data_IF_264091250842
#
_entry.id   IF_264091250842
#
_cell.length_a   1.000
_cell.length_b   1.000
_cell.length_c   1.000
_cell.angle_alpha   90.00
_cell.angle_beta   90.00
_cell.angle_gamma   90.00
#
_symmetry.space_group_name_H-M   'P 1'
#
loop_
_entity.id
_entity.type
_entity.pdbx_description
1 polymer ?
#
# COMPACT_ATOMS: atom_id res chain seq x y z
N UNK A 1 20.12 0.32 -13.03
CA UNK A 1 19.03 0.18 -13.23
C UNK A 1 19.17 2.17 -13.32
N UNK A 2 18.86 3.03 -14.60
CA UNK A 2 18.81 4.54 -14.32
C UNK A 2 17.36 4.93 -13.69
N UNK A 3 17.71 6.37 -13.78
CA UNK A 3 16.49 7.03 -12.87
C UNK A 3 15.03 6.71 -14.09
N UNK A 4 14.77 6.85 -15.08
CA UNK A 4 13.91 6.16 -16.10
C UNK A 4 13.04 5.30 -16.12
N UNK A 5 14.16 4.31 -16.18
CA UNK A 5 13.77 2.69 -15.62
C UNK A 5 13.28 2.83 -14.45
N UNK A 6 13.74 3.58 -13.67
CA UNK A 6 12.19 3.44 -11.75
C UNK A 6 11.46 4.22 -12.13
N UNK A 7 11.08 5.38 -12.92
CA UNK A 7 9.77 5.78 -13.39
C UNK A 7 9.12 5.08 -13.91
N UNK A 8 9.06 3.95 -15.06
CA UNK A 8 8.66 3.35 -15.71
C UNK A 8 7.71 1.91 -14.84
N UNK A 9 8.64 1.38 -13.76
CA UNK A 9 8.43 0.74 -12.78
C UNK A 9 7.19 0.57 -11.74
N UNK A 10 7.22 2.36 -11.88
CA UNK A 10 5.93 2.64 -11.14
C UNK A 10 4.41 3.21 -12.13
N UNK A 11 5.07 3.19 -12.80
CA UNK A 11 3.92 3.89 -13.78
C UNK A 11 3.08 2.91 -14.19
N UNK A 12 1.40 2.76 -13.84
CA UNK A 12 0.73 1.44 -14.18
C UNK A 12 0.66 1.11 -15.41
N UNK A 13 1.03 2.27 -16.62
CA UNK A 13 0.71 1.96 -18.37
C UNK A 13 2.15 0.68 -18.48
N UNK A 14 3.01 1.25 -17.87
CA UNK A 14 4.43 0.28 -18.36
C UNK A 14 4.72 -1.39 -17.69
N UNK A 15 4.15 -1.17 -16.55
CA UNK A 15 4.10 -2.26 -15.26
C UNK A 15 2.71 -2.89 -14.76
N UNK A 16 3.34 -3.59 -14.42
CA UNK A 16 2.49 -5.07 -13.55
C UNK A 16 1.81 -4.96 -12.00
N UNK A 17 0.94 -5.12 -11.25
CA UNK A 17 1.02 -5.37 -9.91
C UNK A 17 1.26 -7.25 -9.88
N UNK A 18 2.36 -7.32 -8.84
CA UNK A 18 2.92 -8.62 -8.39
C UNK A 18 2.78 -9.32 -7.18
N UNK A 19 1.96 -8.26 -6.49
CA UNK A 19 1.77 -8.81 -5.35
C UNK A 19 0.48 -7.68 -4.73
N UNK A 20 -0.92 -8.09 -4.11
CA UNK A 20 -1.48 -7.10 -3.26
C UNK A 20 -1.73 -7.70 -1.73
N UNK A 21 -1.89 -6.77 -0.46
CA UNK A 21 -2.29 -7.01 0.35
C UNK A 21 -3.26 -5.91 0.80
N UNK A 22 -4.23 -6.64 1.93
CA UNK A 22 -4.92 -6.08 2.62
C UNK A 22 -4.83 -6.55 4.01
N UNK A 23 -5.00 -5.78 5.19
CA UNK A 23 -4.87 -5.59 6.56
C UNK A 23 -6.47 -5.54 7.30
N UNK A 24 -6.62 -6.33 7.64
CA UNK A 24 -8.10 -6.06 9.04
C UNK A 24 -8.24 -6.96 10.05
N UNK A 25 -8.39 -6.52 11.46
CA UNK A 25 -8.80 -7.17 12.30
C UNK A 25 -7.62 -7.74 12.48
N UNK A 26 -6.33 -7.72 12.04
CA UNK A 26 -5.04 -7.92 12.68
C UNK A 26 -4.99 -9.39 11.80
N UNK A 27 -5.67 -9.63 10.68
CA UNK A 27 -5.18 -10.56 9.61
C UNK A 27 -4.97 -9.71 8.39
N UNK A 28 -3.59 -10.23 7.76
CA UNK A 28 -3.16 -9.90 6.68
C UNK A 28 -3.84 -10.98 5.47
N UNK A 29 -4.50 -10.09 3.96
CA UNK A 29 -4.99 -11.50 3.21
C UNK A 29 -3.58 -10.90 2.19
N UNK A 30 -2.67 -11.90 1.66
CA UNK A 30 -2.44 -11.81 0.72
C UNK A 30 -2.67 -12.65 -0.70
N UNK A 31 -2.54 -11.22 -1.86
CA UNK A 31 -2.97 -12.07 -3.20
C UNK A 31 -2.07 -12.09 -3.87
N UNK A 32 -1.39 -13.09 -4.80
CA UNK A 32 -0.27 -13.42 -5.28
C UNK A 32 -0.45 -14.21 -6.83
N UNK A 33 -0.28 -14.10 -7.50
CA UNK A 33 -0.88 -14.75 -8.59
C UNK A 33 -0.21 -14.17 -9.98
N UNK A 34 -0.23 -15.18 -10.92
CA UNK A 34 0.68 -14.60 -12.56
C UNK A 34 -0.53 -13.90 -13.51
N UNK A 35 -1.68 -13.83 -12.60
CA UNK A 35 -2.93 -13.76 -13.19
C UNK A 35 -3.32 -12.46 -12.36
N UNK A 36 -2.89 -11.43 -12.83
CA UNK A 36 -3.20 -9.66 -12.53
C UNK A 36 -4.56 -9.51 -12.48
N UNK A 37 -5.50 -9.50 -13.32
CA UNK A 37 -6.64 -9.84 -13.51
C UNK A 37 -7.61 -10.17 -12.21
N UNK A 38 -7.11 -11.47 -12.38
CA UNK A 38 -7.64 -12.68 -10.93
C UNK A 38 -6.97 -11.61 -9.42
N UNK A 39 -5.67 -11.22 -9.52
CA UNK A 39 -5.44 -11.13 -8.08
C UNK A 39 -6.12 -9.50 -7.91
N UNK A 40 -6.48 -8.39 -8.80
CA UNK A 40 -7.29 -7.26 -8.91
C UNK A 40 -8.54 -7.75 -8.15
N UNK A 41 -9.38 -8.61 -8.62
CA UNK A 41 -10.75 -8.72 -8.52
C UNK A 41 -10.54 -9.48 -7.01
N UNK A 42 -10.29 -10.68 -7.31
CA UNK A 42 -10.05 -11.11 -5.58
C UNK A 42 -9.81 -9.87 -4.18
N UNK A 43 -8.46 -8.95 -4.52
CA UNK A 43 -8.73 -7.98 -3.79
C UNK A 43 -9.72 -6.67 -3.61
N UNK A 44 -10.46 -6.66 -4.53
CA UNK A 44 -11.66 -5.72 -4.53
C UNK A 44 -12.88 -6.64 -3.47
N UNK A 45 -12.81 -8.24 -3.70
CA UNK A 45 -14.04 -8.60 -3.11
C UNK A 45 -13.51 -8.58 -1.76
N UNK A 46 -12.85 -8.46 -1.62
CA UNK A 46 -11.71 -8.75 -0.23
C UNK A 46 -12.02 -7.63 0.73
N UNK A 47 -11.90 -6.27 -0.17
CA UNK A 47 -12.01 -5.01 0.47
C UNK A 47 -13.47 -4.71 0.53
N UNK A 48 -14.54 -5.50 -0.18
CA UNK A 48 -15.64 -4.80 -0.31
C UNK A 48 -16.28 -6.00 1.06
N UNK A 49 -15.76 -7.68 1.17
CA UNK A 49 -16.38 -7.99 2.39
C UNK A 49 -15.99 -7.18 4.26
N UNK A 50 -14.94 -6.33 3.68
CA UNK A 50 -13.64 -5.90 5.16
C UNK A 50 -15.33 -4.53 5.59
N UNK A 51 -15.40 -4.13 4.28
CA UNK A 51 -16.35 -2.61 4.35
C UNK A 51 -18.07 -2.83 4.81
N UNK A 52 -18.66 -3.97 4.08
CA UNK A 52 -19.75 -4.53 4.44
C UNK A 52 -19.89 -5.19 6.10
N UNK A 53 -18.85 -5.11 6.91
CA UNK A 53 -18.55 -5.26 8.24
C UNK A 53 -18.49 -4.13 9.10
N UNK A 54 -18.13 -2.79 8.43
CA UNK A 54 -18.03 -1.74 8.98
C UNK A 54 -18.13 -0.30 7.81
N UNK A 55 -19.13 0.24 7.49
CA UNK A 55 -19.20 0.88 6.26
C UNK A 55 -18.70 2.49 6.78
N UNK A 56 -18.26 2.90 7.70
CA UNK A 56 -16.89 3.54 7.93
C UNK A 56 -15.42 3.14 8.04
N UNK A 57 -15.12 1.98 7.35
CA UNK A 57 -13.86 1.70 7.24
C UNK A 57 -13.37 2.39 5.93
N UNK A 58 -11.79 3.59 6.23
CA UNK A 58 -11.70 4.09 5.84
C UNK A 58 -10.72 2.97 5.05
N UNK A 59 -9.96 3.42 3.90
CA UNK A 59 -8.81 3.02 3.41
C UNK A 59 -7.32 3.55 3.66
N UNK A 60 -6.58 2.25 5.13
CA UNK A 60 -5.45 3.30 5.39
C UNK A 60 -4.32 2.81 4.69
N UNK A 61 -3.07 3.45 4.47
CA UNK A 61 -1.94 2.83 3.83
C UNK A 61 -1.21 4.04 4.21
N UNK A 62 0.26 4.28 3.03
CA UNK A 62 1.25 4.73 3.73
C UNK A 62 1.52 5.19 1.97
N UNK A 63 1.33 6.50 1.42
CA UNK A 63 1.48 7.15 0.53
C UNK A 63 0.22 6.83 -0.47
N UNK A 64 -0.66 6.16 -0.31
CA UNK A 64 -2.02 5.16 -0.75
C UNK A 64 -2.50 6.23 -1.58
N UNK A 65 -2.75 7.78 -1.37
CA UNK A 65 -3.59 8.61 -2.13
C UNK A 65 -2.84 8.99 -3.54
N UNK A 66 -1.25 9.18 -3.16
CA UNK A 66 -0.43 9.09 -4.51
C UNK A 66 0.11 8.13 -5.23
N UNK A 67 0.09 7.09 -4.82
CA UNK A 67 0.71 5.70 -5.34
C UNK A 67 -0.73 4.25 -5.52
N UNK A 68 -0.49 3.67 -4.03
CA UNK A 68 -1.70 2.75 -4.59
C UNK A 68 -2.78 3.04 -5.05
N UNK A 69 -3.68 3.98 -4.39
CA UNK A 69 -5.33 3.85 -5.17
C UNK A 69 -4.80 4.52 -6.70
N UNK A 70 -4.20 5.04 -7.18
CA UNK A 70 -4.06 5.30 -8.49
C UNK A 70 -3.28 4.26 -9.57
N UNK A 71 -2.58 3.72 -8.72
CA UNK A 71 -1.75 2.63 -9.71
C UNK A 71 -3.11 1.35 -9.81
N UNK A 72 -3.88 0.92 -8.58
CA UNK A 72 -4.76 0.12 -8.59
C UNK A 72 -5.95 0.48 -9.27
N UNK A 73 -6.30 1.73 -9.12
CA UNK A 73 -7.49 2.39 -10.65
C UNK A 73 -7.02 2.38 -11.98
N UNK A 74 -6.14 2.64 -12.30
CA UNK A 74 -5.29 2.55 -13.50
C UNK A 74 -5.33 0.91 -13.98
N UNK A 75 -4.46 0.12 -13.16
CA UNK A 75 -4.54 -1.39 -13.74
C UNK A 75 -6.40 -1.93 -13.55
N UNK A 76 -6.74 -1.70 -13.03
CA UNK A 76 -8.14 -1.92 -12.62
C UNK A 76 -8.99 -2.05 -14.13
N UNK A 77 -8.71 -0.78 -14.58
CA UNK A 77 -9.30 -0.08 -15.97
C UNK A 77 -8.55 -0.54 -17.19
N UNK A 78 -7.50 -0.67 -16.65
CA UNK A 78 -6.56 -1.24 -18.63
C UNK A 78 -7.34 -2.54 -18.21
N UNK A 79 -7.73 -3.92 -17.50
CA UNK A 79 -7.60 -5.15 -17.36
C UNK A 79 -8.88 -5.11 -16.88
N UNK A 80 -10.06 -4.35 -17.52
CA UNK A 80 -11.45 -4.73 -16.94
C UNK A 80 -11.76 -5.22 -16.08
N UNK A 81 -11.07 -4.98 -14.69
CA UNK A 81 -11.50 -5.16 -13.60
C UNK A 81 -12.58 -4.19 -12.56
N UNK A 82 -13.76 -4.68 -12.17
CA UNK A 82 -14.65 -3.55 -11.34
C UNK A 82 -14.38 -3.17 -10.21
N UNK A 83 -13.67 -1.76 -10.33
CA UNK A 83 -13.30 -1.33 -8.77
C UNK A 83 -14.80 -1.07 -7.79
N UNK A 84 -14.54 -1.52 -6.65
CA UNK A 84 -16.07 -0.93 -5.90
C UNK A 84 -15.79 1.31 -5.51
N UNK A 85 -17.12 1.11 -5.28
CA UNK A 85 -16.85 2.78 -4.64
C UNK A 85 -16.14 3.11 -3.67
N UNK A 86 -14.93 3.97 -3.64
CA UNK A 86 -14.36 4.31 -3.08
C UNK A 86 -14.29 5.94 -2.95
N UNK A 87 -14.88 6.05 -1.94
CA UNK A 87 -14.93 7.75 -1.26
C UNK A 87 -13.43 8.60 -0.90
N UNK A 88 -12.38 8.66 -1.45
CA UNK A 88 -11.05 8.91 -1.57
C UNK A 88 -10.29 10.11 -0.35
N UNK A 89 -11.79 11.27 0.37
CA UNK A 89 -11.83 12.19 0.83
C UNK A 89 -11.92 11.68 2.33
N UNK A 90 -12.10 10.13 2.47
CA UNK A 90 -12.40 9.23 3.75
C UNK A 90 -10.82 8.66 3.93
N UNK A 91 -9.62 7.86 2.74
CA UNK A 91 -8.68 7.52 2.69
C UNK A 91 -7.24 8.42 4.28
N UNK A 92 -6.83 7.49 4.61
CA UNK A 92 -6.07 7.77 5.91
C UNK A 92 -5.18 7.40 5.04
N UNK A 93 -3.85 8.66 4.30
CA UNK A 93 -2.55 8.26 3.93
C UNK A 93 -2.01 8.84 5.28
N UNK A 94 -1.15 7.97 5.99
CA UNK A 94 -0.33 8.23 6.93
C UNK A 94 1.01 8.81 6.90
N UNK A 95 1.59 9.09 5.38
CA UNK A 95 2.73 9.45 5.18
C UNK A 95 2.31 11.33 5.47
N UNK A 96 1.20 11.46 4.57
CA UNK A 96 0.84 13.15 4.55
C UNK A 96 0.45 13.67 6.05
N UNK A 97 -0.44 12.35 7.10
CA UNK A 97 -0.80 12.73 8.48
C UNK A 97 0.52 12.92 9.28
N UNK A 98 1.88 12.54 8.92
CA UNK A 98 2.96 11.65 10.18
C UNK A 98 3.84 13.50 9.63
N UNK A 99 3.61 13.45 8.29
CA UNK A 99 4.48 14.23 8.00
C UNK A 99 3.91 16.03 7.65
N UNK A 100 2.64 15.80 8.16
CA UNK A 100 2.08 17.18 8.66
C UNK A 100 1.68 18.02 7.58
N UNK A 101 1.50 17.25 6.07
CA UNK A 101 1.77 18.24 5.06
C UNK A 101 2.73 19.19 4.81
N UNK A 102 3.93 18.32 5.45
CA UNK A 102 5.29 19.52 4.87
C UNK A 102 5.38 19.13 3.15
N UNK A 103 6.24 19.46 2.98
CA UNK A 103 6.78 19.97 1.32
C UNK A 103 8.29 18.93 1.46
N UNK A 104 8.95 18.85 2.03
CA UNK A 104 10.29 18.22 1.75
C UNK A 104 10.34 16.85 1.53
N UNK A 105 9.94 15.66 1.10
CA UNK A 105 10.08 14.57 1.47
C UNK A 105 11.37 13.62 1.55
N UNK A 106 12.66 14.67 1.69
CA UNK A 106 13.97 14.04 1.66
C UNK A 106 13.76 12.88 2.80
N UNK A 107 13.19 12.61 3.66
CA UNK A 107 13.20 11.61 4.55
C UNK A 107 11.52 11.18 4.94
N UNK A 108 11.50 10.49 5.82
CA UNK A 108 9.83 10.07 6.13
C UNK A 108 9.29 8.79 5.26
N UNK A 109 10.04 7.94 5.33
CA UNK A 109 9.77 6.58 4.53
C UNK A 109 9.34 5.89 5.48
N UNK A 110 8.66 4.53 5.01
CA UNK A 110 7.73 3.93 5.92
C UNK A 110 8.27 3.06 6.87
N UNK A 111 9.73 2.55 6.29
CA UNK A 111 10.68 2.05 7.25
C UNK A 111 12.12 2.93 8.08
N UNK A 112 11.63 4.01 8.08
CA UNK A 112 12.51 4.75 9.01
C UNK A 112 11.73 5.10 9.95
N UNK A 113 10.15 5.25 9.83
CA UNK A 113 8.97 5.48 11.22
C UNK A 113 9.18 3.90 11.70
N UNK A 114 9.03 2.75 10.90
CA UNK A 114 8.71 1.60 11.44
C UNK A 114 10.14 1.29 12.87
N UNK A 115 11.36 1.51 12.24
CA UNK A 115 12.85 1.46 13.14
C UNK A 115 12.18 2.21 14.17
N UNK A 116 12.48 3.91 13.88
CA UNK A 116 11.85 4.37 15.37
C UNK A 116 10.93 4.65 15.93
N UNK A 117 10.24 3.50 15.73
CA UNK A 117 9.35 2.69 16.52
C UNK A 117 9.90 1.45 17.40
N UNK A 118 10.94 0.17 16.58
CA UNK A 118 11.41 -0.60 17.06
C UNK A 118 10.60 -1.54 16.43
N UNK A 119 9.90 -1.77 15.29
CA UNK A 119 9.38 -2.54 14.47
C UNK A 119 10.33 -3.39 13.66
N UNK A 120 10.08 -4.89 13.65
CA UNK A 120 10.88 -5.17 12.60
C UNK A 120 10.71 -4.94 11.26
N UNK A 121 11.86 -4.55 10.70
CA UNK A 121 11.64 -3.79 9.10
C UNK A 121 13.08 -5.30 8.31
N UNK A 122 12.22 -5.57 6.98
CA UNK A 122 13.05 -6.45 6.05
C UNK A 122 14.54 -5.82 5.21
N UNK A 123 15.17 -6.39 4.80
CA UNK A 123 16.47 -5.35 4.07
C UNK A 123 15.65 -5.77 2.54
N UNK A 124 14.64 -5.41 2.53
CA UNK A 124 14.28 -5.34 0.73
C UNK A 124 13.12 -4.14 0.76
N UNK A 125 14.44 -3.63 -0.49
CA UNK A 125 12.80 -2.04 -0.51
C UNK A 125 12.19 -2.02 -1.76
N UNK A 126 11.15 -1.20 -1.93
CA UNK A 126 10.21 -1.15 -3.48
C UNK A 126 11.46 -1.11 -4.29
N UNK A 127 12.73 -0.60 -4.69
CA UNK A 127 13.57 -1.25 -5.60
C UNK A 127 13.94 -2.43 -5.62
N UNK A 128 13.49 -3.56 -4.71
CA UNK A 128 14.25 -4.85 -5.15
C UNK A 128 12.92 -5.34 -5.78
N UNK A 129 12.17 -5.10 -5.67
CA UNK A 129 10.83 -6.09 -5.86
C UNK A 129 10.89 -6.56 -7.41
N UNK A 130 11.10 -5.67 -8.17
CA UNK A 130 11.78 -5.87 -10.28
C UNK A 130 12.87 -7.15 -10.35
N UNK A 131 13.46 -7.09 -8.95
CA UNK A 131 14.80 -7.85 -9.30
C UNK A 131 14.21 -9.27 -8.76
N UNK A 132 13.31 -9.39 -7.34
CA UNK A 132 12.61 -10.60 -6.78
C UNK A 132 11.69 -11.10 -7.58
N UNK A 133 11.26 -10.43 -8.55
CA UNK A 133 9.85 -11.13 -9.70
C UNK A 133 11.03 -11.92 -10.50
N UNK A 134 12.39 -11.12 -11.29
CA UNK A 134 12.92 -11.38 -12.04
C UNK A 134 13.51 -13.10 -11.37
N UNK A 135 13.55 -12.76 -10.11
CA UNK A 135 14.57 -14.26 -9.24
C UNK A 135 13.42 -15.30 -9.03
N UNK A 136 12.47 -14.84 -9.21
CA UNK A 136 11.22 -16.02 -9.11
C UNK A 136 11.56 -15.93 -7.01
N UNK A 137 11.65 -14.88 -6.34
CA UNK A 137 11.42 -14.84 -5.13
C UNK A 137 10.32 -14.77 -4.46
N UNK A 138 8.69 -15.23 -5.22
CA UNK A 138 7.75 -14.89 -4.66
C UNK A 138 7.50 -14.96 -3.20
N UNK A 139 8.23 -16.06 -2.63
CA UNK A 139 8.01 -16.14 -1.48
C UNK A 139 8.16 -14.92 -0.51
N UNK A 140 9.88 -14.38 -0.57
CA UNK A 140 10.31 -13.34 -0.16
C UNK A 140 9.35 -11.63 -0.39
N UNK A 141 8.95 -11.53 -2.00
CA UNK A 141 8.33 -10.62 -1.82
C UNK A 141 6.78 -10.89 -0.57
N UNK A 142 6.51 -12.09 -0.70
CA UNK A 142 4.88 -12.13 0.29
C UNK A 142 5.43 -11.94 1.76
N UNK A 143 6.56 -12.19 2.35
CA UNK A 143 6.96 -11.52 3.44
C UNK A 143 7.30 -10.21 3.57
N UNK A 144 7.69 -9.62 2.55
CA UNK A 144 7.93 -8.41 2.55
C UNK A 144 6.96 -7.61 2.59
N UNK A 145 5.69 -7.85 1.68
CA UNK A 145 4.89 -7.37 1.88
C UNK A 145 3.67 -7.23 3.18
N UNK A 146 3.92 -8.45 3.76
CA UNK A 146 3.49 -9.20 5.07
C UNK A 146 3.83 -8.08 5.68
N UNK A 147 5.27 -7.76 6.11
CA UNK A 147 5.78 -6.88 7.01
C UNK A 147 5.10 -5.30 6.33
N UNK A 148 5.23 -4.90 5.14
CA UNK A 148 4.77 -3.65 5.52
C UNK A 148 3.16 -3.45 5.81
N UNK A 149 2.39 -4.49 5.71
CA UNK A 149 1.13 -4.27 6.27
C UNK A 149 1.05 -4.06 7.44
N UNK A 150 1.69 -4.96 8.60
CA UNK A 150 2.16 -4.92 9.50
C UNK A 150 2.70 -3.18 10.28
N UNK A 151 3.98 -3.05 9.54
CA UNK A 151 3.98 -1.48 10.57
C UNK A 151 3.21 -0.67 9.54
N UNK A 152 2.30 -0.96 8.62
CA UNK A 152 1.71 0.21 8.11
C UNK A 152 0.14 0.78 9.43
N UNK A 153 -0.13 -0.81 9.67
CA UNK A 153 -1.25 -1.43 10.96
C UNK A 153 -0.78 -0.27 12.48
N UNK A 154 0.39 -0.71 12.80
CA UNK A 154 1.02 -0.11 13.76
C UNK A 154 1.31 1.63 13.72
N UNK A 155 1.75 1.80 12.93
CA UNK A 155 1.63 3.26 12.38
C UNK A 155 0.64 4.11 12.46
N UNK A 156 -0.39 3.04 11.86
CA UNK A 156 -2.02 3.78 11.73
C UNK A 156 -2.44 3.80 13.39
N UNK A 157 -2.39 2.79 14.54
CA UNK A 157 -2.85 3.02 15.94
C UNK A 157 -1.92 3.82 17.00
N UNK A 158 -0.81 4.03 16.43
CA UNK A 158 0.29 5.16 17.07
C UNK A 158 -0.54 6.52 16.44
N UNK A 159 -0.58 6.39 15.30
CA UNK A 159 -1.16 7.86 14.77
C UNK A 159 -2.88 8.40 15.56
N UNK A 160 -3.35 7.53 15.88
CA UNK A 160 -5.02 7.44 16.30
C UNK A 160 -4.39 7.63 18.19
N UNK A 161 -3.94 7.06 18.53
CA UNK A 161 -3.18 7.23 19.84
C UNK A 161 -2.65 8.88 20.29
N UNK A 162 -1.71 9.23 18.96
CA UNK A 162 -0.86 10.38 19.66
C UNK A 162 -1.99 11.58 18.93
N UNK A 163 -3.43 11.58 17.95
CA UNK A 163 -4.14 12.38 17.65
C UNK A 163 -3.54 12.49 16.43
N UNK A 164 -2.74 12.43 15.43
CA UNK A 164 -1.88 13.04 14.01
C UNK A 164 -3.09 12.49 12.94
N UNK A 165 -4.01 11.45 13.10
CA UNK A 165 -4.67 11.07 12.07
C UNK A 165 -5.79 12.33 11.89
N UNK A 166 -6.32 13.08 13.10
CA UNK A 166 -6.82 14.23 12.83
C UNK A 166 -6.51 15.45 12.73
N UNK A 167 -4.58 15.51 12.23
CA UNK A 167 -4.53 16.66 11.58
C UNK A 167 -5.18 16.88 10.77
N UNK A 168 -6.00 18.06 9.91
CA UNK A 168 -5.93 18.48 9.09
C UNK A 168 -5.55 19.67 7.80
N UNK A 169 -5.85 19.76 6.84
CA UNK A 169 -5.02 20.76 6.03
C UNK A 169 -6.48 21.75 5.64
N UNK A 170 -6.36 22.84 5.61
CA UNK A 170 -6.91 23.95 5.61
C UNK A 170 -7.51 24.27 3.79
#
# INVERSE_FOLDING_TARGET
MTEEERKELLNPIDSRIVALGLRSNGKNFIFQSDDEAEMLYKFWQEWEKCRSTSPFINPVGFNILNFDLPFLAARSFILGVKVPPINLKNAIDLREKINAYRYDPKRGKLKEFAELLGLRVMDVDGADVARLCKEGDYAKLKEYLENDLIITDALYKRAVETNVVKITKW
#
